data_IF_274476965622
#
_entry.id   IF_274476965622
#
_cell.length_a   1.000
_cell.length_b   1.000
_cell.length_c   1.000
_cell.angle_alpha   90.00
_cell.angle_beta   90.00
_cell.angle_gamma   90.00
#
_symmetry.space_group_name_H-M   'P 1'
#
loop_
_entity.id
_entity.type
_entity.pdbx_description
1 polymer ?
#
# COMPACT_ATOMS: atom_id res chain seq x y z
N UNK A 1 10.93 1.14 -20.36
CA UNK A 1 10.17 1.15 -19.75
C UNK A 1 10.65 1.49 -18.45
N UNK A 2 10.22 2.75 -17.88
CA UNK A 2 10.58 3.44 -16.64
C UNK A 2 10.42 2.33 -15.20
N UNK A 3 10.80 1.81 -14.40
CA UNK A 3 10.82 1.12 -13.77
C UNK A 3 9.91 1.47 -12.77
N UNK A 4 8.54 1.09 -12.06
CA UNK A 4 7.83 1.96 -11.22
C UNK A 4 9.17 1.72 -9.74
N UNK A 5 8.43 2.78 -9.19
CA UNK A 5 9.43 3.40 -8.13
C UNK A 5 8.24 2.54 -6.95
N UNK A 6 8.78 1.19 -5.97
CA UNK A 6 8.56 1.47 -4.55
C UNK A 6 9.36 1.99 -3.50
N UNK A 7 8.56 1.91 -2.61
CA UNK A 7 8.90 2.61 -1.35
C UNK A 7 9.13 1.36 -0.31
N UNK A 8 7.98 0.17 -0.43
CA UNK A 8 8.19 -0.62 0.58
C UNK A 8 9.22 -1.51 0.11
N UNK A 9 10.56 -1.59 1.30
CA UNK A 9 11.62 -2.39 0.76
C UNK A 9 11.73 -3.75 1.88
N UNK A 10 12.84 -4.94 1.75
CA UNK A 10 12.75 -5.74 2.74
C UNK A 10 14.48 -5.80 3.06
N UNK A 11 15.05 -5.62 3.77
CA UNK A 11 15.98 -6.22 4.81
C UNK A 11 16.05 -7.81 4.62
N UNK A 12 16.96 -8.55 4.25
CA UNK A 12 16.87 -9.74 3.55
C UNK A 12 18.16 -10.23 4.87
N UNK A 13 18.65 -9.53 5.97
CA UNK A 13 19.50 -9.90 6.88
C UNK A 13 18.65 -9.84 7.96
N UNK A 14 17.65 -9.39 8.04
CA UNK A 14 16.34 -8.91 9.70
C UNK A 14 15.58 -10.44 9.31
N UNK A 15 15.34 -10.52 7.52
CA UNK A 15 14.15 -11.76 7.15
C UNK A 15 14.52 -12.96 7.96
N UNK A 16 13.08 -13.36 8.73
CA UNK A 16 13.15 -14.97 8.99
C UNK A 16 12.67 -16.00 8.30
N UNK A 17 12.09 -15.74 7.33
CA UNK A 17 11.18 -16.02 6.33
C UNK A 17 9.59 -16.85 6.75
N UNK A 18 8.83 -16.25 7.87
CA UNK A 18 8.04 -16.40 8.67
C UNK A 18 6.97 -16.18 7.54
N UNK A 19 5.23 -16.49 7.47
CA UNK A 19 4.43 -16.53 7.11
C UNK A 19 3.24 -15.18 7.48
N UNK A 20 4.17 -14.11 8.02
CA UNK A 20 3.06 -13.01 8.62
C UNK A 20 3.01 -12.17 7.78
N UNK A 21 3.83 -11.71 6.53
CA UNK A 21 3.72 -10.88 5.59
C UNK A 21 3.44 -11.45 4.10
N UNK A 22 3.21 -12.63 4.37
CA UNK A 22 2.53 -13.57 3.02
C UNK A 22 0.59 -13.14 3.43
N UNK A 23 0.48 -13.81 4.57
CA UNK A 23 -0.80 -14.03 5.12
C UNK A 23 -1.82 -12.70 5.39
N UNK A 24 -0.98 -11.29 5.42
CA UNK A 24 -1.78 -10.10 5.70
C UNK A 24 -1.54 -9.44 4.20
N UNK A 25 -0.46 -9.68 3.04
CA UNK A 25 -1.12 -9.02 1.77
C UNK A 25 -1.95 -9.02 0.89
N UNK A 26 -2.79 -7.45 0.80
CA UNK A 26 -4.31 -7.54 0.51
C UNK A 26 -4.10 -8.07 -0.99
N UNK A 27 -3.05 -7.77 -1.59
CA UNK A 27 -2.36 -8.15 -3.13
C UNK A 27 -1.87 -9.71 -3.00
N UNK A 28 -1.50 -10.21 -2.65
CA UNK A 28 -0.88 -11.38 -2.57
C UNK A 28 0.69 -10.83 -3.20
N UNK A 29 1.23 -10.28 -2.69
CA UNK A 29 2.43 -9.60 -3.32
C UNK A 29 3.64 -10.22 -3.29
N UNK A 30 3.64 -11.17 -1.99
CA UNK A 30 4.56 -11.43 -1.12
C UNK A 30 4.83 -12.64 -1.42
N UNK A 31 5.73 -13.71 -1.70
CA UNK A 31 6.07 -14.89 -1.14
C UNK A 31 7.42 -14.96 -0.27
N UNK A 32 7.52 -16.35 0.46
CA UNK A 32 8.90 -16.68 0.72
C UNK A 32 9.11 -17.60 -0.14
N UNK A 33 10.68 -17.76 -0.35
CA UNK A 33 11.53 -18.48 -1.02
C UNK A 33 13.01 -18.91 0.27
N UNK A 34 13.88 -19.70 -0.20
CA UNK A 34 14.70 -19.76 0.41
C UNK A 34 15.05 -19.24 1.39
N UNK A 35 13.92 -19.21 2.30
CA UNK A 35 13.90 -18.90 3.21
C UNK A 35 13.90 -17.52 3.67
N UNK A 36 13.64 -16.60 2.97
CA UNK A 36 13.08 -15.05 2.59
C UNK A 36 12.26 -14.54 2.53
N UNK A 37 11.78 -13.24 2.39
CA UNK A 37 10.34 -13.22 1.84
C UNK A 37 11.03 -12.32 0.46
N UNK A 38 9.93 -12.32 -0.70
CA UNK A 38 10.25 -11.90 -1.59
C UNK A 38 9.11 -10.93 -2.01
N UNK A 39 9.43 -9.78 -2.61
CA UNK A 39 7.83 -8.46 -2.71
C UNK A 39 7.76 -8.80 -4.24
N UNK A 40 6.86 -9.37 -5.11
CA UNK A 40 6.53 -8.82 -6.30
C UNK A 40 6.21 -7.01 -6.53
N UNK A 41 6.99 -6.87 -7.15
CA UNK A 41 6.67 -5.19 -7.29
C UNK A 41 5.29 -4.79 -8.38
N UNK A 42 5.04 -6.11 -9.10
CA UNK A 42 3.75 -5.70 -10.10
C UNK A 42 2.39 -5.79 -9.29
N UNK A 43 2.14 -6.38 -7.87
CA UNK A 43 0.90 -6.61 -7.13
C UNK A 43 1.32 -5.70 -5.61
N UNK A 44 1.97 -5.18 -5.16
CA UNK A 44 2.97 -4.47 -4.45
C UNK A 44 1.93 -2.98 -4.63
N UNK A 45 1.20 -2.37 -3.74
CA UNK A 45 0.13 -1.76 -3.78
C UNK A 45 1.14 -0.26 -2.71
N UNK A 46 2.19 -0.91 -2.30
CA UNK A 46 2.52 -0.44 -0.97
C UNK A 46 1.72 0.38 0.34
N UNK A 47 0.84 -0.28 0.58
CA UNK A 47 -0.18 -0.15 1.94
C UNK A 47 1.01 0.09 3.02
N UNK A 48 1.55 -0.34 3.13
CA UNK A 48 2.67 -0.70 4.37
C UNK A 48 2.39 -1.37 5.35
N UNK A 49 1.08 -2.65 5.02
CA UNK A 49 0.69 -3.33 6.10
C UNK A 49 1.74 -4.84 6.09
N UNK A 50 2.61 -5.02 5.30
CA UNK A 50 3.90 -5.97 5.67
C UNK A 50 4.56 -5.56 6.60
N UNK A 51 4.92 -3.85 6.73
CA UNK A 51 5.67 -3.46 7.96
C UNK A 51 5.36 -3.17 8.65
N UNK A 52 3.80 -2.93 9.41
CA UNK A 52 3.06 -3.47 10.16
C UNK A 52 3.00 -4.69 11.20
N UNK A 53 3.37 -5.73 10.34
CA UNK A 53 2.93 -7.42 10.57
C UNK A 53 4.07 -7.96 10.80
N UNK A 54 5.26 -6.96 10.65
CA UNK A 54 6.99 -7.63 10.71
C UNK A 54 7.57 -7.92 12.22
N UNK A 55 7.35 -8.90 12.81
CA UNK A 55 7.76 -9.24 14.33
C UNK A 55 9.39 -8.89 14.26
N UNK A 56 10.17 -8.92 12.69
CA UNK A 56 11.59 -8.51 12.93
C UNK A 56 12.14 -7.44 12.24
N UNK A 57 11.21 -6.47 11.80
CA UNK A 57 11.19 -4.70 11.02
C UNK A 57 12.08 -4.97 10.08
N UNK A 58 11.86 -6.94 9.39
CA UNK A 58 13.01 -6.67 8.13
C UNK A 58 11.99 -5.81 7.08
N UNK A 59 10.76 -5.29 7.26
CA UNK A 59 10.24 -4.89 6.04
C UNK A 59 10.15 -2.91 6.54
N UNK A 60 10.78 -2.35 5.84
CA UNK A 60 10.53 -1.18 6.20
C UNK A 60 10.29 -0.33 4.32
N UNK A 61 9.87 1.48 5.06
CA UNK A 61 9.84 2.06 3.67
C UNK A 61 11.10 2.89 3.86
N UNK A 62 11.48 3.16 2.43
CA UNK A 62 12.29 4.01 2.21
C UNK A 62 11.53 5.92 1.81
N UNK A 63 12.21 6.51 2.82
CA UNK A 63 12.18 7.59 2.39
C UNK A 63 12.89 8.88 2.64
N UNK A 64 12.90 10.26 2.51
CA UNK A 64 13.99 11.17 2.38
C UNK A 64 14.14 11.62 3.66
N UNK A 65 15.93 12.25 4.18
CA UNK A 65 16.31 12.31 5.63
C UNK A 65 16.19 13.63 5.53
N UNK A 66 16.07 14.29 7.29
CA UNK A 66 16.50 15.84 7.08
C UNK A 66 17.37 16.61 6.28
N UNK A 67 18.17 16.18 5.99
CA UNK A 67 19.67 16.56 5.23
C UNK A 67 19.31 17.05 3.96
N UNK A 68 17.47 17.15 3.28
CA UNK A 68 17.65 16.83 2.01
C UNK A 68 17.36 18.64 1.98
N UNK A 69 17.01 19.40 3.29
CA UNK A 69 16.36 20.23 3.30
C UNK A 69 17.86 21.49 2.97
N UNK A 70 19.22 20.80 2.87
CA UNK A 70 20.15 21.61 2.38
C UNK A 70 20.59 21.98 1.07
N UNK A 71 19.56 20.60 0.47
CA UNK A 71 19.90 20.80 -1.31
C UNK A 71 18.87 22.03 -2.04
N UNK A 72 18.28 22.84 -1.16
CA UNK A 72 17.19 23.88 -1.55
C UNK A 72 18.32 25.32 -0.88
N UNK A 73 17.55 26.36 -1.70
CA UNK A 73 17.48 27.74 -1.27
C UNK A 73 16.43 28.13 -0.19
N UNK A 74 15.16 27.59 -1.00
CA UNK A 74 13.87 28.24 0.34
C UNK A 74 13.06 26.79 0.19
N UNK A 75 13.02 25.95 1.48
CA UNK A 75 12.37 24.87 1.82
C UNK A 75 10.90 25.21 2.58
N UNK A 76 9.57 24.60 1.78
CA UNK A 76 8.24 24.49 2.44
C UNK A 76 8.23 23.52 3.07
N UNK A 77 7.37 23.58 3.77
CA UNK A 77 7.57 21.63 5.00
C UNK A 77 5.50 21.84 4.69
N UNK A 78 5.30 20.48 4.11
CA UNK A 78 3.80 20.45 3.92
C UNK A 78 3.10 19.37 5.09
N UNK A 79 3.34 19.60 6.12
CA UNK A 79 2.94 18.81 7.46
C UNK A 79 1.24 18.33 6.40
N UNK A 80 0.74 16.86 6.77
CA UNK A 80 -0.04 16.12 6.90
C UNK A 80 -0.94 16.35 8.05
N UNK A 81 -2.58 16.05 8.16
CA UNK A 81 -3.44 16.51 8.96
C UNK A 81 -3.05 15.42 9.96
N UNK A 82 -2.60 14.30 9.55
CA UNK A 82 -2.36 13.14 11.00
C UNK A 82 -0.68 13.36 11.79
N UNK A 83 -0.60 14.49 11.51
CA UNK A 83 0.58 14.53 11.94
C UNK A 83 0.29 15.58 13.28
N UNK A 84 -0.80 16.50 13.20
CA UNK A 84 -0.87 17.12 14.40
C UNK A 84 -1.31 16.02 16.06
N UNK A 85 -2.16 14.87 15.51
CA UNK A 85 -2.43 13.90 16.32
C UNK A 85 -1.17 12.85 16.76
N UNK A 86 0.06 13.48 16.64
CA UNK A 86 0.78 12.27 16.79
C UNK A 86 1.23 12.74 18.79
N UNK A 87 1.18 14.76 19.12
CA UNK A 87 1.47 14.97 19.96
C UNK A 87 0.61 14.75 21.49
N UNK A 88 0.77 14.52 22.61
CA UNK A 88 0.09 14.83 23.47
C UNK A 88 -0.21 16.10 24.16
N UNK A 89 -1.28 16.18 24.47
CA UNK A 89 -1.59 17.67 24.98
C UNK A 89 -1.64 19.03 24.22
N UNK A 90 -1.58 18.49 22.56
CA UNK A 90 -1.86 19.45 21.49
C UNK A 90 -3.07 20.12 21.91
N UNK A 91 -3.16 21.41 21.78
CA UNK A 91 -4.45 22.27 21.51
C UNK A 91 -4.52 23.46 20.64
N UNK A 92 -3.25 23.88 20.20
CA UNK A 92 -3.13 25.02 19.01
C UNK A 92 -2.28 24.45 18.02
N UNK A 93 -2.48 23.57 16.81
CA UNK A 93 -2.10 23.59 15.52
C UNK A 93 -0.69 24.72 15.35
N UNK A 94 -0.59 25.98 15.59
CA UNK A 94 0.63 26.99 15.17
C UNK A 94 1.99 26.58 16.65
N UNK A 95 2.12 25.81 17.08
CA UNK A 95 2.93 25.18 17.64
C UNK A 95 3.66 24.25 17.07
N UNK A 96 2.70 23.36 16.38
CA UNK A 96 3.53 22.76 15.46
C UNK A 96 4.09 23.03 14.13
N UNK A 97 3.64 24.38 13.57
CA UNK A 97 3.56 24.88 12.16
C UNK A 97 4.70 25.55 12.85
N UNK A 98 5.05 26.56 13.74
CA UNK A 98 5.73 27.37 14.03
C UNK A 98 7.06 26.17 14.73
N UNK A 99 6.99 24.95 15.32
CA UNK A 99 7.95 24.14 15.28
C UNK A 99 8.97 24.04 14.17
N UNK A 100 7.95 23.70 12.85
CA UNK A 100 8.81 23.20 11.81
C UNK A 100 9.63 24.42 11.34
N UNK A 101 9.40 25.89 11.40
CA UNK A 101 9.83 26.98 11.02
C UNK A 101 11.37 27.09 11.97
N UNK A 102 11.27 26.58 13.02
CA UNK A 102 12.46 26.47 13.79
C UNK A 102 13.35 25.05 13.83
N UNK A 103 12.61 24.22 13.15
CA UNK A 103 13.64 22.99 12.32
C UNK A 103 13.86 23.72 11.40
N UNK A 104 14.49 24.51 10.38
CA UNK A 104 15.31 24.90 9.41
C UNK A 104 14.49 25.06 8.35
N UNK A 105 12.53 25.08 8.12
CA UNK A 105 11.83 24.87 6.94
C UNK A 105 11.90 27.03 7.14
N UNK A 106 11.93 26.94 6.15
CA UNK A 106 11.54 29.02 5.36
C UNK A 106 10.16 28.92 5.54
N UNK A 107 9.18 27.76 5.43
CA UNK A 107 7.72 28.31 5.56
C UNK A 107 7.44 27.14 5.74
N UNK A 108 5.92 26.88 5.42
CA UNK A 108 5.10 26.26 6.01
C UNK A 108 3.39 26.26 5.38
N UNK A 109 3.33 25.32 4.12
CA UNK A 109 1.77 25.09 4.02
C UNK A 109 1.00 23.60 4.40
N UNK A 110 -0.22 24.23 4.75
CA UNK A 110 -0.80 23.05 5.53
C UNK A 110 -1.24 22.41 4.54
N UNK A 111 -1.43 20.96 4.41
CA UNK A 111 -1.98 19.86 3.65
C UNK A 111 -3.55 19.71 3.74
N UNK A 112 -3.85 20.48 5.54
CA UNK A 112 -5.20 20.77 5.86
C UNK A 112 -5.65 21.85 5.24
N UNK A 113 -5.47 22.96 4.96
CA UNK A 113 -5.40 23.75 3.71
C UNK A 113 -6.54 23.96 2.73
N UNK A 114 -5.39 22.83 1.60
CA UNK A 114 -5.65 22.36 0.59
C UNK A 114 -6.92 21.19 1.04
N UNK A 115 -7.05 20.34 1.92
CA UNK A 115 -7.70 19.24 2.04
C UNK A 115 -9.53 20.02 2.30
N UNK A 116 -9.55 21.47 2.43
CA UNK A 116 -10.60 21.97 2.27
C UNK A 116 -11.42 22.60 0.98
N UNK A 117 -10.49 22.96 -0.05
CA UNK A 117 -10.17 22.89 -1.07
C UNK A 117 -10.97 21.78 -2.36
N UNK A 118 -10.15 20.49 -1.33
CA UNK A 118 -10.57 19.48 -2.22
C UNK A 118 -12.18 19.08 -1.95
N UNK A 119 -12.49 19.31 -0.46
CA UNK A 119 -13.81 19.14 0.07
C UNK A 119 -15.05 20.08 -0.87
N UNK A 120 -14.63 20.96 -1.10
CA UNK A 120 -15.22 22.54 -1.87
C UNK A 120 -15.47 21.44 -3.26
N UNK A 121 -14.67 21.20 -4.11
CA UNK A 121 -14.17 20.73 -5.07
C UNK A 121 -15.33 19.20 -5.38
N UNK A 122 -15.21 18.37 -4.15
CA UNK A 122 -15.73 17.58 -4.06
C UNK A 122 -17.50 17.52 -4.09
N UNK A 123 -17.73 18.50 -3.66
CA UNK A 123 -18.89 18.76 -3.30
C UNK A 123 -19.63 19.12 -4.73
N UNK A 124 -19.12 20.05 -5.66
CA UNK A 124 -19.10 20.29 -6.73
C UNK A 124 -19.36 19.17 -8.11
N UNK A 125 -18.33 18.57 -7.34
CA UNK A 125 -18.26 17.35 -8.68
C UNK A 125 -19.50 16.56 -8.37
N UNK A 126 -19.54 16.22 -6.88
CA UNK A 126 -20.91 15.39 -6.95
C UNK A 126 -22.32 15.99 -7.69
N UNK A 127 -22.62 17.05 -7.16
CA UNK A 127 -23.74 18.05 -7.91
C UNK A 127 -23.80 17.79 -9.20
N UNK A 128 -22.89 17.77 -9.81
CA UNK A 128 -22.86 18.03 -11.30
C UNK A 128 -22.48 16.39 -12.37
N UNK A 129 -22.48 15.47 -11.56
CA UNK A 129 -22.08 13.80 -11.81
C UNK A 129 -23.01 13.48 -11.69
N UNK A 130 -24.20 13.34 -11.66
CA UNK A 130 -25.65 12.13 -10.92
C UNK A 130 -25.15 11.30 -10.91
N UNK A 131 -24.63 10.79 -12.82
CA UNK A 131 -24.48 9.58 -13.56
C UNK A 131 -22.89 8.71 -12.76
N UNK A 132 -22.67 9.19 -12.43
CA UNK A 132 -20.99 8.45 -11.69
C UNK A 132 -20.79 8.72 -10.40
N UNK A 133 -22.02 8.41 -9.81
CA UNK A 133 -22.52 7.90 -8.47
C UNK A 133 -22.51 6.52 -8.12
N UNK A 134 -21.57 5.58 -6.90
CA UNK A 134 -21.04 6.52 -5.78
C UNK A 134 -19.85 7.28 -6.73
N UNK A 135 -18.96 8.32 -6.15
CA UNK A 135 -17.69 8.38 -6.86
C UNK A 135 -17.23 7.72 -5.19
N UNK A 136 -15.59 7.52 -5.44
CA UNK A 136 -14.65 6.98 -4.70
C UNK A 136 -13.78 7.93 -4.46
N UNK A 137 -13.12 8.10 -3.25
CA UNK A 137 -12.37 8.88 -2.78
C UNK A 137 -10.50 8.42 -3.06
N UNK A 138 -9.83 9.23 -3.97
CA UNK A 138 -8.94 9.32 -4.51
C UNK A 138 -7.68 9.61 -3.87
N UNK A 139 -8.00 9.95 -2.23
CA UNK A 139 -7.25 10.61 -1.27
C UNK A 139 -5.76 9.40 -0.74
N UNK A 140 -6.52 8.48 -1.08
CA UNK A 140 -5.57 6.94 -0.21
C UNK A 140 -4.64 6.54 -1.47
N UNK A 141 -3.46 6.60 -2.07
CA UNK A 141 -2.70 6.02 -3.70
C UNK A 141 -2.77 4.17 -3.24
N UNK A 142 -2.86 3.76 -2.34
CA UNK A 142 -3.07 2.54 -1.85
C UNK A 142 -4.11 1.89 -2.48
N UNK A 143 -5.61 2.78 -2.12
CA UNK A 143 -6.38 2.35 -3.11
C UNK A 143 -6.79 2.72 -4.28
N UNK A 144 -6.43 3.50 -4.48
CA UNK A 144 -6.84 3.90 -5.91
C UNK A 144 -5.77 2.61 -6.76
N UNK A 145 -4.19 2.05 -6.57
CA UNK A 145 -3.72 0.97 -6.86
C UNK A 145 -4.23 -0.20 -6.67
N UNK A 146 -5.30 -0.46 -6.11
CA UNK A 146 -6.14 -1.71 -5.66
C UNK A 146 -6.95 -1.70 -6.45
N UNK A 147 -7.85 -0.65 -6.62
CA UNK A 147 -8.68 -0.43 -7.52
C UNK A 147 -8.34 -0.78 -9.42
N UNK A 148 -7.31 0.00 -9.54
CA UNK A 148 -6.48 -0.25 -10.69
C UNK A 148 -6.01 -1.83 -11.09
N UNK A 149 -5.78 -2.34 -10.14
CA UNK A 149 -5.21 -4.29 -10.62
C UNK A 149 -5.97 -5.21 -10.25
N UNK A 150 -7.37 -4.65 -9.52
CA UNK A 150 -8.13 -5.74 -8.94
C UNK A 150 -9.67 -5.56 -9.70
N UNK A 151 -9.64 -3.99 -9.48
CA UNK A 151 -11.49 -3.62 -9.16
C UNK A 151 -11.93 -2.56 -10.95
N UNK A 152 -11.16 -3.19 -12.15
CA UNK A 152 -11.37 -2.47 -12.93
C UNK A 152 -12.31 -2.02 -13.04
N UNK A 153 -13.09 -2.80 -13.06
CA UNK A 153 -15.40 -2.32 -13.41
C UNK A 153 -15.38 -0.90 -12.66
N UNK A 154 -14.68 -0.43 -11.35
CA UNK A 154 -14.98 0.89 -10.62
C UNK A 154 -13.86 1.89 -10.75
N UNK A 155 -12.73 1.81 -11.51
CA UNK A 155 -12.13 2.82 -12.72
C UNK A 155 -12.72 4.07 -12.28
N UNK A 156 -14.12 3.89 -13.31
CA UNK A 156 -14.65 4.95 -13.72
C UNK A 156 -15.53 5.85 -12.15
N UNK A 157 -16.10 4.84 -11.39
CA UNK A 157 -16.49 5.65 -10.10
C UNK A 157 -15.03 6.17 -9.60
N UNK A 158 -13.43 6.36 -9.83
CA UNK A 158 -12.71 7.12 -9.14
C UNK A 158 -13.28 8.49 -8.99
N UNK A 159 -13.09 9.62 -7.66
CA UNK A 159 -13.25 10.83 -8.26
C UNK A 159 -12.04 11.75 -8.75
N UNK A 160 -11.99 12.54 -9.78
CA UNK A 160 -10.95 12.65 -10.74
C UNK A 160 -10.37 14.32 -10.41
N UNK A 161 -10.05 14.06 -8.90
CA UNK A 161 -9.29 15.17 -8.32
C UNK A 161 -8.20 15.17 -7.84
N UNK A 162 -7.43 15.77 -7.50
CA UNK A 162 -5.87 15.64 -7.15
C UNK A 162 -5.73 15.42 -5.49
N UNK A 163 -5.46 14.76 -4.59
CA UNK A 163 -5.34 14.40 -3.42
C UNK A 163 -4.98 15.79 -2.71
N UNK A 164 -5.23 16.16 -1.64
CA UNK A 164 -4.71 17.78 -0.93
C UNK A 164 -3.27 17.89 -1.07
N UNK A 165 -2.09 17.02 -0.90
CA UNK A 165 -0.97 16.82 -0.82
C UNK A 165 -0.50 17.35 -1.73
N UNK A 166 -1.33 16.94 -2.78
CA UNK A 166 -0.96 17.75 -4.11
C UNK A 166 -1.19 18.97 -4.45
N UNK A 167 -2.56 19.20 -4.34
CA UNK A 167 -2.75 20.59 -4.47
C UNK A 167 -2.30 21.41 -3.84
N UNK A 168 -1.93 21.12 -1.88
CA UNK A 168 -1.07 21.72 -1.29
C UNK A 168 0.29 21.90 -2.06
N UNK A 169 1.03 21.47 -2.32
CA UNK A 169 2.06 21.29 -2.98
C UNK A 169 2.42 22.35 -4.15
N UNK A 170 1.18 22.04 -5.55
CA UNK A 170 1.55 23.43 -6.17
C UNK A 170 0.88 24.44 -5.85
N UNK A 171 0.20 25.13 -4.59
CA UNK A 171 -0.26 25.80 -3.81
C UNK A 171 0.84 26.28 -3.53
N UNK A 172 2.01 26.00 -2.79
CA UNK A 172 2.85 26.14 -1.94
C UNK A 172 4.31 26.59 -3.17
N UNK A 173 3.85 26.03 -3.97
CA UNK A 173 5.01 25.84 -4.50
C UNK A 173 4.82 27.93 -5.24
N UNK A 174 3.58 27.69 -6.00
CA UNK A 174 3.46 28.87 -6.77
C UNK A 174 3.61 30.31 -5.83
N UNK A 175 3.22 29.72 -4.10
CA UNK A 175 3.54 30.88 -3.02
C UNK A 175 4.95 31.32 -3.45
N UNK A 176 5.40 30.44 -2.78
CA UNK A 176 6.91 30.37 -2.69
C UNK A 176 7.88 31.01 -3.68
N UNK A 177 7.74 30.80 -5.03
CA UNK A 177 8.07 31.27 -6.33
C UNK A 177 7.81 33.09 -6.13
N UNK A 178 6.35 33.31 -6.06
CA UNK A 178 5.99 34.47 -5.88
C UNK A 178 6.53 35.81 -4.97
N UNK A 179 6.69 35.13 -3.64
CA UNK A 179 6.97 35.65 -2.16
C UNK A 179 8.29 36.11 -2.49
N UNK A 180 9.38 34.83 -3.07
CA UNK A 180 10.53 34.56 -2.99
C UNK A 180 11.97 35.31 -4.71
N UNK A 181 10.74 35.08 -5.15
CA UNK A 181 11.38 35.06 -6.77
C UNK A 181 12.28 34.30 -7.44
N UNK A 182 12.76 33.44 -7.09
CA UNK A 182 13.39 32.14 -7.17
C UNK A 182 12.71 31.55 -8.22
N UNK A 183 13.20 30.63 -8.92
CA UNK A 183 13.08 29.21 -10.05
C UNK A 183 12.54 28.22 -9.13
N UNK A 184 11.83 27.49 -9.76
CA UNK A 184 11.33 26.46 -8.87
C UNK A 184 12.14 25.21 -8.55
N UNK A 185 13.36 25.12 -9.15
CA UNK A 185 14.33 24.08 -9.05
C UNK A 185 15.12 24.56 -7.51
N UNK A 186 14.36 25.99 -7.36
CA UNK A 186 15.82 26.09 -6.29
C UNK A 186 15.15 26.14 -4.50
N UNK A 187 13.70 25.84 -4.95
CA UNK A 187 12.27 25.51 -3.92
C UNK A 187 12.40 24.37 -3.68
N UNK A 188 12.08 23.52 -2.24
CA UNK A 188 12.31 22.30 -1.89
C UNK A 188 10.53 22.20 -1.29
N UNK A 189 10.03 21.73 -1.99
CA UNK A 189 8.25 21.15 -1.43
C UNK A 189 8.67 20.15 -0.87
N UNK A 190 8.58 20.10 0.38
CA UNK A 190 9.16 18.63 1.11
C UNK A 190 7.62 18.26 2.16
N UNK A 191 6.96 16.95 1.73
CA UNK A 191 5.69 16.53 2.66
C UNK A 191 6.30 15.92 3.63
N UNK A 192 5.90 16.05 5.06
CA UNK A 192 5.69 15.00 6.31
C UNK A 192 4.65 13.67 6.05
N UNK A 193 4.80 13.01 5.85
CA UNK A 193 3.85 11.61 5.27
C UNK A 193 4.20 10.80 6.16
N UNK A 194 2.64 10.23 6.87
CA UNK A 194 2.16 9.41 7.10
C UNK A 194 2.51 7.61 7.18
N UNK A 195 2.75 7.53 5.62
CA UNK A 195 2.51 6.57 4.81
C UNK A 195 3.36 6.36 4.04
N UNK A 196 3.97 5.28 3.67
CA UNK A 196 4.82 4.65 2.00
C UNK A 196 3.97 5.11 0.69
N UNK A 197 2.49 4.90 0.93
CA UNK A 197 2.49 4.68 -0.55
C UNK A 197 2.43 6.14 -0.74
N UNK A 198 2.36 7.67 -0.19
CA UNK A 198 2.44 8.62 -0.62
C UNK A 198 3.61 9.31 -1.07
N UNK A 199 4.66 8.07 -0.38
CA UNK A 199 6.10 8.74 -0.58
C UNK A 199 6.48 7.64 -2.30
N UNK A 200 5.57 6.83 -2.57
CA UNK A 200 5.88 5.53 -3.51
C UNK A 200 4.66 6.51 -4.30
N UNK A 201 4.00 7.46 -4.38
CA UNK A 201 3.30 8.28 -5.15
C UNK A 201 3.67 9.66 -5.65
N UNK A 202 4.38 10.11 -4.88
CA UNK A 202 5.42 11.48 -5.44
C UNK A 202 6.57 11.03 -6.41
N UNK A 203 6.63 9.58 -6.10
CA UNK A 203 8.24 9.49 -7.43
C UNK A 203 7.23 8.56 -8.59
N UNK A 204 5.87 8.12 -8.45
CA UNK A 204 5.31 7.53 -9.52
C UNK A 204 3.83 7.85 -9.29
N UNK A 205 3.21 9.37 -9.50
CA UNK A 205 1.72 9.45 -9.64
C UNK A 205 0.83 8.88 -10.32
N UNK A 206 -0.47 9.55 -9.78
CA UNK A 206 -1.41 8.71 -10.24
C UNK A 206 -2.72 9.88 -10.33
N UNK A 207 -2.95 10.03 -11.45
CA UNK A 207 -3.93 11.26 -12.22
C UNK A 207 -3.40 12.09 -12.28
N UNK A 208 -2.01 12.79 -12.43
CA UNK A 208 -1.35 13.77 -13.08
C UNK A 208 0.04 13.38 -13.34
N UNK A 209 0.57 13.62 -14.25
CA UNK A 209 2.43 13.15 -15.36
C UNK A 209 3.53 13.33 -14.05
N UNK A 210 3.63 14.21 -13.53
CA UNK A 210 4.69 14.30 -11.98
C UNK A 210 3.91 14.90 -10.97
N UNK A 211 4.62 14.78 -9.52
CA UNK A 211 4.04 15.17 -8.47
C UNK A 211 5.04 16.92 -8.53
N UNK A 212 4.19 17.41 -7.52
CA UNK A 212 4.89 18.96 -7.41
C UNK A 212 5.64 18.98 -6.07
N UNK A 213 5.52 17.63 -5.06
CA UNK A 213 6.39 17.52 -4.30
C UNK A 213 7.94 16.25 -4.66
N UNK A 214 8.84 17.63 -3.92
CA UNK A 214 9.91 17.55 -4.26
C UNK A 214 10.93 16.23 -3.12
N UNK A 215 10.30 16.13 -2.08
CA UNK A 215 11.05 15.09 -0.82
C UNK A 215 10.09 14.46 -0.02
N UNK A 216 10.01 13.61 0.88
CA UNK A 216 8.92 12.46 1.23
C UNK A 216 9.69 12.34 2.44
N UNK A 217 9.71 13.45 4.25
CA UNK A 217 9.90 13.20 5.08
C UNK A 217 8.72 12.23 5.69
N UNK A 218 9.43 11.08 6.48
CA UNK A 218 8.44 10.02 7.61
C UNK A 218 7.89 11.38 8.84
N UNK A 219 6.51 11.05 9.25
CA UNK A 219 6.35 11.32 9.95
C UNK A 219 7.42 11.03 11.66
N UNK A 220 7.24 9.65 11.79
CA UNK A 220 8.79 9.17 12.84
C UNK A 220 9.84 9.40 12.87
N UNK A 221 10.15 10.09 11.49
CA UNK A 221 11.43 10.60 11.41
C UNK A 221 11.96 12.42 11.90
N UNK A 222 10.67 12.79 11.53
CA UNK A 222 10.76 14.37 12.00
C UNK A 222 10.13 14.60 13.58
N UNK A 223 10.14 13.35 13.97
CA UNK A 223 8.65 13.55 15.75
C UNK A 223 10.02 13.77 16.78
N UNK A 224 11.09 13.25 16.76
CA UNK A 224 11.82 13.25 17.61
C UNK A 224 12.23 14.97 18.51
N UNK A 225 12.97 15.78 16.68
CA UNK A 225 13.41 16.94 16.66
C UNK A 225 12.41 17.77 16.41
N UNK A 226 11.13 17.96 16.01
CA UNK A 226 9.85 18.44 16.00
C UNK A 226 9.52 18.93 17.52
N UNK A 227 9.51 17.39 18.39
CA UNK A 227 9.03 17.69 19.88
C UNK A 227 9.70 18.43 20.66
N UNK A 228 11.23 18.56 20.52
CA UNK A 228 11.93 19.25 20.99
C UNK A 228 11.69 21.22 20.97
N UNK A 229 11.56 21.32 19.19
CA UNK A 229 11.17 22.75 18.98
C UNK A 229 10.01 23.39 19.47
N UNK A 230 8.98 22.10 19.26
CA UNK A 230 7.62 22.43 19.59
C UNK A 230 7.92 22.83 21.68
N UNK A 231 9.07 22.39 22.24
CA UNK A 231 8.88 23.05 23.80
C UNK A 231 9.46 24.23 23.56
N UNK A 232 10.49 24.67 22.84
CA UNK A 232 10.82 25.90 22.46
C UNK A 232 9.96 27.04 22.58
N UNK A 233 8.93 26.61 21.45
CA UNK A 233 8.04 27.74 20.66
C UNK A 233 7.08 27.87 22.00
N UNK A 234 6.81 27.19 22.68
CA UNK A 234 5.91 27.41 24.01
C UNK A 234 4.57 27.88 23.76
N UNK A 235 3.73 27.70 24.38
CA UNK A 235 1.82 27.96 24.39
C UNK A 235 1.59 29.41 23.92
N UNK A 236 2.22 30.03 23.03
CA UNK A 236 1.09 31.33 22.91
C UNK A 236 2.07 31.32 21.40
N UNK A 237 2.28 30.57 20.51
CA UNK A 237 2.96 31.17 18.96
C UNK A 237 2.45 32.05 18.13
N UNK A 238 3.09 32.65 17.31
CA UNK A 238 2.48 33.29 16.47
C UNK A 238 1.50 32.53 15.25
N UNK A 239 0.05 33.20 15.28
CA UNK A 239 -0.60 32.50 14.08
C UNK A 239 -0.48 32.33 12.87
N UNK A 240 -0.20 31.28 12.29
CA UNK A 240 0.53 31.03 10.82
C UNK A 240 -1.11 29.72 10.23
N UNK A 241 -1.87 29.41 11.26
CA UNK A 241 -2.69 28.67 10.04
C UNK A 241 -3.64 28.96 9.78
N UNK A 242 -3.81 28.21 8.78
CA UNK A 242 -4.61 28.76 7.83
C UNK A 242 -5.86 27.48 7.50
N UNK A 243 -5.91 26.55 8.37
CA UNK A 243 -6.77 25.72 7.95
C UNK A 243 -8.17 25.57 9.13
N UNK A 244 -9.13 25.03 8.92
CA UNK A 244 -10.01 24.55 9.70
C UNK A 244 -10.41 23.53 10.41
N UNK A 245 -11.66 23.01 10.58
CA UNK A 245 -12.14 21.78 11.29
C UNK A 245 -12.32 20.67 10.27
N UNK A 246 -12.90 21.03 8.82
CA UNK A 246 -12.84 19.96 7.78
C UNK A 246 -11.26 19.71 7.41
N UNK A 247 -10.60 20.43 6.86
CA UNK A 247 -8.84 20.08 7.08
C UNK A 247 -8.16 19.13 7.94
N UNK A 248 -8.67 19.52 8.58
CA UNK A 248 -7.73 18.87 9.68
C UNK A 248 -8.50 17.55 10.14
N UNK A 249 -9.86 17.25 10.17
CA UNK A 249 -10.66 16.26 10.16
C UNK A 249 -10.08 14.73 8.86
N UNK A 250 -9.60 15.47 8.13
CA UNK A 250 -8.92 14.70 6.46
C UNK A 250 -7.72 13.34 7.32
N UNK A 251 -7.29 13.79 8.40
CA UNK A 251 -6.54 13.06 9.08
C UNK A 251 -6.67 11.33 9.78
N UNK A 252 -8.05 11.33 9.59
CA UNK A 252 -9.14 10.39 10.04
C UNK A 252 -9.81 9.71 9.29
N UNK A 253 -10.39 8.43 9.43
CA UNK A 253 -11.51 7.97 8.69
C UNK A 253 -12.73 8.64 8.69
N UNK A 254 -13.37 8.92 8.07
CA UNK A 254 -14.75 9.45 7.76
C UNK A 254 -14.65 10.93 7.95
N UNK A 255 -13.20 11.42 7.87
CA UNK A 255 -12.77 12.98 7.72
C UNK A 255 -13.05 13.82 6.67
N UNK A 256 -12.64 13.33 5.83
CA UNK A 256 -12.97 13.38 4.39
C UNK A 256 -14.42 13.55 4.15
N UNK A 257 -15.54 12.48 4.21
CA UNK A 257 -16.91 12.44 4.04
C UNK A 257 -17.78 13.23 4.59
N UNK A 258 -17.18 13.49 6.32
CA UNK A 258 -17.77 14.77 7.22
C UNK A 258 -17.84 15.91 6.33
N UNK A 259 -16.72 16.51 5.67
CA UNK A 259 -16.59 17.51 5.14
C UNK A 259 -17.24 17.69 3.91
N UNK A 260 -18.28 16.95 3.58
CA UNK A 260 -19.24 17.00 2.19
C UNK A 260 -20.53 17.40 2.28
N UNK A 261 -21.21 17.41 4.22
CA UNK A 261 -22.44 17.54 4.68
C UNK A 261 -23.35 16.98 3.99
N UNK A 262 -23.25 15.90 3.83
CA UNK A 262 -24.21 14.48 3.12
C UNK A 262 -24.30 13.61 3.83
N UNK A 263 -25.10 12.97 4.31
CA UNK A 263 -25.62 11.52 5.06
C UNK A 263 -25.09 10.08 4.10
N UNK A 264 -25.57 10.53 2.49
CA UNK A 264 -25.37 9.33 1.39
C UNK A 264 -23.56 9.20 1.24
N UNK A 265 -23.03 8.90 2.22
CA UNK A 265 -21.87 8.03 2.15
C UNK A 265 -21.44 6.94 2.88
N UNK A 266 -20.81 6.43 2.46
CA UNK A 266 -19.86 5.35 3.44
C UNK A 266 -18.15 5.44 3.67
N UNK A 267 -18.23 5.59 4.90
CA UNK A 267 -16.29 5.61 4.98
C UNK A 267 -16.08 4.09 5.72
N UNK A 268 -15.02 3.71 4.87
CA UNK A 268 -14.44 2.63 5.75
C UNK A 268 -12.94 2.50 5.41
N UNK A 269 -12.22 1.70 6.45
CA UNK A 269 -10.87 2.12 7.28
C UNK A 269 -10.12 0.29 7.20
N UNK A 270 -9.12 0.50 6.90
CA UNK A 270 -8.51 -0.95 6.75
C UNK A 270 -8.55 -2.05 5.60
N UNK A 271 -7.82 -2.63 4.95
CA UNK A 271 -6.98 -2.80 3.42
C UNK A 271 -7.79 -3.54 3.62
N UNK A 272 -8.39 -4.42 4.63
CA UNK A 272 -9.35 -5.86 3.98
C UNK A 272 -10.74 -5.82 3.76
N UNK A 273 -11.26 -4.44 5.15
CA UNK A 273 -12.30 -3.94 4.93
C UNK A 273 -13.08 -3.18 3.47
N UNK A 274 -12.01 -2.53 3.24
CA UNK A 274 -11.83 -1.65 2.19
C UNK A 274 -12.42 -2.39 0.96
N UNK A 275 -11.49 -3.94 0.75
CA UNK A 275 -11.52 -4.92 -0.05
C UNK A 275 -12.98 -5.54 -0.13
N UNK A 276 -14.07 -5.94 0.88
CA UNK A 276 -15.28 -6.10 1.32
C UNK A 276 -16.13 -5.33 0.98
N UNK A 277 -16.12 -3.42 0.63
CA UNK A 277 -16.25 -2.81 0.24
C UNK A 277 -16.32 -2.59 -1.29
N UNK A 278 -14.89 -2.49 -1.58
CA UNK A 278 -14.84 -2.82 -3.41
C UNK A 278 -15.69 -3.82 -4.33
N UNK A 279 -15.51 -5.13 -3.16
CA UNK A 279 -16.30 -5.86 -4.06
C UNK A 279 -18.24 -6.13 -3.79
N UNK A 280 -18.66 -5.17 -2.93
CA UNK A 280 -19.74 -5.12 -2.31
C UNK A 280 -20.43 -4.28 -3.59
N UNK A 281 -19.39 -2.90 -4.25
CA UNK A 281 -19.47 -2.08 -4.92
C UNK A 281 -19.76 -2.85 -6.25
N UNK A 282 -18.78 -3.46 -6.47
CA UNK A 282 -18.92 -4.52 -8.21
C UNK A 282 -20.43 -4.98 -8.11
N UNK A 283 -20.77 -5.72 -6.81
CA UNK A 283 -22.29 -6.26 -6.63
C UNK A 283 -23.03 -5.66 -6.81
N UNK A 284 -23.21 -4.57 -7.03
CA UNK A 284 -24.00 -3.17 -6.92
C UNK A 284 -25.04 -3.57 -5.91
N UNK A 285 -24.65 -3.69 -4.33
CA UNK A 285 -25.25 -3.73 -3.34
C UNK A 285 -25.62 -2.74 -2.18
N UNK A 286 -24.88 -1.26 -3.48
CA UNK A 286 -25.31 -0.12 -2.75
C UNK A 286 -25.92 0.84 -3.24
N UNK A 287 -27.13 1.39 -3.11
CA UNK A 287 -28.36 1.86 -4.11
C UNK A 287 -28.14 3.50 -3.61
N UNK A 288 -27.90 4.00 -2.84
CA UNK A 288 -28.15 5.69 -2.34
C UNK A 288 -27.06 6.48 -2.02
N UNK A 289 -25.86 5.78 -2.13
CA UNK A 289 -24.55 6.14 -1.62
C UNK A 289 -24.43 7.71 -2.99
N UNK A 290 -23.61 8.39 -2.33
CA UNK A 290 -23.21 9.61 -3.52
C UNK A 290 -21.76 9.82 -3.41
N UNK A 291 -20.86 9.48 -2.21
CA UNK A 291 -19.74 8.99 -1.69
C UNK A 291 -19.30 7.92 -1.09
N UNK A 292 -18.01 7.78 -1.37
CA UNK A 292 -17.48 6.57 -0.78
C UNK A 292 -16.22 6.74 0.06
N UNK A 293 -15.72 6.75 0.66
CA UNK A 293 -14.18 7.06 1.42
C UNK A 293 -13.35 5.88 1.88
N UNK A 294 -12.67 5.20 1.58
CA UNK A 294 -11.61 4.28 1.68
C UNK A 294 -10.25 4.69 2.18
N UNK A 295 -10.13 4.05 3.61
CA UNK A 295 -8.62 3.87 3.33
C UNK A 295 -8.31 3.11 3.96
N UNK A 296 -6.67 2.72 3.39
CA UNK A 296 -6.08 1.55 3.46
C UNK A 296 -5.83 0.91 5.06
N UNK A 297 -5.52 2.10 6.05
CA UNK A 297 -5.00 2.40 7.48
C UNK A 297 -6.21 2.06 8.06
N UNK A 298 -6.23 1.57 9.12
CA UNK A 298 -7.13 1.73 10.69
C UNK A 298 -7.08 2.61 11.14
N UNK A 299 -8.50 3.65 11.17
CA UNK A 299 -8.06 4.69 11.87
C UNK A 299 -8.10 6.00 10.77
N UNK A 300 -8.31 5.50 9.32
CA UNK A 300 -7.58 6.81 8.56
C UNK A 300 -5.93 6.90 8.65
N UNK A 301 -5.20 8.37 7.80
CA UNK A 301 -3.94 8.25 8.13
C UNK A 301 -3.68 8.48 9.31
N UNK A 302 -3.90 8.50 10.31
CA UNK A 302 -3.08 8.78 11.92
C UNK A 302 -2.76 7.65 12.07
N UNK A 303 -3.48 6.20 11.43
CA UNK A 303 -3.42 4.93 11.86
C UNK A 303 -1.87 4.23 10.52
N UNK A 304 -1.17 5.05 9.74
CA UNK A 304 -0.01 4.84 8.89
C UNK A 304 0.98 4.61 9.71
N UNK A 305 2.07 3.57 9.17
CA UNK A 305 3.42 2.61 9.44
C UNK A 305 4.02 3.82 9.22
N UNK A 306 4.46 5.18 8.92
CA UNK A 306 5.29 6.33 9.38
C UNK A 306 4.81 7.15 10.75
N UNK A 307 3.62 6.64 11.24
CA UNK A 307 3.49 7.51 12.37
C UNK A 307 3.81 7.23 13.64
N UNK A 308 3.85 7.76 14.81
CA UNK A 308 4.25 6.97 15.99
C UNK A 308 3.22 6.95 17.12
N UNK A 309 2.12 7.78 16.95
CA UNK A 309 0.86 7.20 18.05
C UNK A 309 -0.12 6.00 17.30
N UNK A 310 -0.45 5.23 18.43
CA UNK A 310 -1.63 4.61 18.44
C UNK A 310 -2.63 5.42 17.82
N UNK A 311 -3.41 4.54 16.41
CA UNK A 311 -4.27 4.99 15.44
C UNK A 311 -5.60 5.34 16.71
N UNK A 312 -6.13 4.62 16.96
CA UNK A 312 -7.42 5.05 18.12
C UNK A 312 -6.51 6.70 18.90
N UNK A 313 -5.86 6.78 19.68
CA UNK A 313 -5.61 7.58 20.45
C UNK A 313 -5.37 8.70 19.78
N UNK A 314 -4.96 8.71 18.39
CA UNK A 314 -4.42 9.77 17.20
C UNK A 314 -5.90 10.16 16.76
N UNK A 315 -6.70 9.29 16.54
CA UNK A 315 -7.84 9.97 16.61
C UNK A 315 -8.54 10.52 17.56
N UNK A 316 -8.81 10.36 19.13
CA UNK A 316 -9.03 11.07 20.05
C UNK A 316 -8.69 12.36 20.45
N UNK A 317 -7.22 12.26 20.08
CA UNK A 317 -6.17 13.64 19.97
C UNK A 317 -6.68 14.68 18.93
N UNK A 318 -7.15 13.98 17.23
CA UNK A 318 -7.43 15.06 16.44
C UNK A 318 -8.90 15.30 16.27
N UNK A 319 -9.91 14.74 17.46
CA UNK A 319 -11.02 15.37 17.64
C UNK A 319 -11.10 16.19 18.43
N UNK A 320 -10.47 16.35 19.89
CA UNK A 320 -9.79 17.42 20.61
C UNK A 320 -9.76 18.39 20.13
N UNK A 321 -8.26 18.59 19.33
CA UNK A 321 -7.91 19.62 18.30
C UNK A 321 -8.53 20.62 17.96
N UNK A 322 -9.38 19.68 16.77
CA UNK A 322 -10.50 20.15 16.26
C UNK A 322 -11.96 20.95 17.23
N UNK A 323 -12.20 20.83 18.30
CA UNK A 323 -13.46 20.90 18.82
C UNK A 323 -13.96 22.36 18.94
N UNK A 324 -12.85 23.46 18.84
CA UNK A 324 -12.96 25.09 18.83
C UNK A 324 -12.51 25.67 17.69
N UNK A 325 -12.61 24.39 16.40
CA UNK A 325 -11.83 25.55 15.38
C UNK A 325 -12.92 25.95 14.68
N UNK A 326 -12.55 27.07 13.90
CA UNK A 326 -13.78 27.33 12.65
C UNK A 326 -14.30 26.22 11.77
N UNK A 327 -15.46 25.83 11.27
CA UNK A 327 -15.69 25.05 10.05
C UNK A 327 -14.97 24.50 8.91
N UNK A 328 -14.36 25.95 8.38
CA UNK A 328 -13.45 25.93 7.31
C UNK A 328 -12.47 27.16 7.73
N UNK A 329 -11.23 27.77 6.96
CA UNK A 329 -10.76 28.77 6.70
C UNK A 329 -10.37 28.94 5.17
N UNK A 330 -9.61 28.12 4.41
CA UNK A 330 -9.40 28.12 3.01
C UNK A 330 -10.62 27.90 2.31
N UNK A 331 -10.98 29.01 1.33
CA UNK A 331 -12.14 28.55 0.32
C UNK A 331 -11.37 28.64 -1.05
N UNK A 332 -12.08 27.85 -2.20
CA UNK A 332 -11.47 27.85 -3.42
C UNK A 332 -11.67 29.37 -4.24
N UNK A 333 -10.64 29.35 -5.16
CA UNK A 333 -11.40 30.81 -6.14
C UNK A 333 -11.15 29.74 -7.03
N UNK A 334 -12.39 30.84 -8.11
CA UNK A 334 -12.01 30.68 -9.06
C UNK A 334 -10.44 30.00 -10.25
N UNK A 335 -9.84 30.54 -10.05
CA UNK A 335 -8.34 30.36 -10.72
C UNK A 335 -8.05 28.61 -10.39
N UNK A 336 -8.46 28.55 -9.09
CA UNK A 336 -7.75 27.46 -8.49
C UNK A 336 -8.34 26.06 -9.00
N UNK A 337 -9.12 26.50 -9.53
CA UNK A 337 -10.39 24.82 -9.90
C UNK A 337 -9.68 23.76 -11.02
N UNK A 338 -8.78 24.39 -11.81
CA UNK A 338 -7.98 24.09 -12.55
C UNK A 338 -6.94 23.26 -11.94
N UNK A 339 -5.92 23.51 -10.54
CA UNK A 339 -5.12 22.93 -9.96
C UNK A 339 -5.58 21.48 -9.25
N UNK A 340 -6.30 21.35 -9.07
CA UNK A 340 -7.31 20.08 -8.20
C UNK A 340 -7.62 18.92 -9.42
N UNK A 341 -8.08 19.45 -10.50
CA UNK A 341 -8.70 18.11 -11.35
C UNK A 341 -7.25 17.69 -12.27
N UNK A 342 -7.38 16.25 -11.95
CA UNK A 342 -6.56 15.46 -12.73
C UNK A 342 -6.52 15.56 -14.18
N UNK A 343 -5.08 15.84 -14.33
CA UNK A 343 -4.86 15.97 -16.19
C UNK A 343 -4.46 14.38 -16.88
N UNK A 344 -4.16 13.55 -15.98
CA UNK A 344 -4.26 12.15 -16.60
C UNK A 344 -5.40 11.18 -16.01
N UNK A 345 -5.80 10.25 -16.98
CA UNK A 345 -6.60 9.32 -16.82
C UNK A 345 -5.99 7.95 -15.61
N UNK A 346 -6.76 7.07 -14.92
CA UNK A 346 -5.68 5.90 -14.38
C UNK A 346 -6.61 4.57 -14.96
N UNK A 347 -5.85 4.09 -15.92
CA UNK A 347 -5.89 2.81 -16.58
C UNK A 347 -5.33 1.77 -16.10
N UNK A 348 -6.93 0.50 -16.43
CA UNK A 348 -6.59 -0.77 -15.76
C UNK A 348 -5.02 -1.56 -15.96
N UNK A 349 -4.18 -2.00 -14.85
CA UNK A 349 -2.77 -2.74 -14.74
C UNK A 349 -3.41 -4.45 -14.53
N UNK A 350 -3.56 -5.18 -15.90
CA UNK A 350 -3.75 -6.02 -15.69
C UNK A 350 -2.44 -7.32 -15.09
N UNK A 351 -1.91 -6.88 -13.94
CA UNK A 351 -1.04 -7.82 -13.42
C UNK A 351 -1.17 -9.59 -13.01
N UNK A 352 -2.58 -9.68 -12.56
CA UNK A 352 -3.32 -10.97 -12.61
C UNK A 352 -3.35 -11.63 -13.19
N UNK A 353 -3.44 -11.20 -14.81
CA UNK A 353 -3.64 -12.05 -15.94
C UNK A 353 -2.43 -13.48 -16.07
N UNK A 354 -3.23 -14.24 -16.69
CA UNK A 354 -2.40 -15.51 -16.30
C UNK A 354 -1.33 -15.84 -17.66
N UNK A 355 -2.37 -15.30 -18.66
CA UNK A 355 -1.44 -15.38 -20.36
C UNK A 355 -1.61 -14.10 -20.88
N UNK A 356 -0.87 -13.96 -22.27
CA UNK A 356 -0.94 -12.73 -22.90
C UNK A 356 -2.16 -12.62 -23.99
N UNK A 357 -2.63 -13.83 -23.92
CA UNK A 357 -4.29 -13.86 -25.06
C UNK A 357 -5.70 -14.29 -23.74
N UNK A 358 -6.49 -14.11 -24.54
CA UNK A 358 -7.66 -15.29 -24.10
C UNK A 358 -7.25 -16.35 -23.77
N UNK A 359 -6.95 -17.14 -24.87
CA UNK A 359 -6.88 -18.66 -25.01
C UNK A 359 -5.93 -19.19 -24.34
N UNK A 360 -4.87 -18.66 -23.95
CA UNK A 360 -3.46 -18.78 -23.20
C UNK A 360 -3.89 -18.48 -21.88
N UNK A 361 -4.45 -17.56 -21.47
CA UNK A 361 -4.96 -17.44 -20.24
C UNK A 361 -6.31 -18.23 -19.47
N UNK A 362 -6.90 -18.89 -20.64
CA UNK A 362 -8.06 -19.83 -20.43
C UNK A 362 -7.45 -21.27 -19.67
N UNK A 363 -6.34 -21.44 -21.00
CA UNK A 363 -5.62 -22.64 -20.75
C UNK A 363 -4.67 -22.92 -19.38
N UNK A 364 -4.02 -21.70 -18.77
CA UNK A 364 -3.69 -22.13 -17.63
C UNK A 364 -4.79 -22.04 -16.46
N UNK A 365 -5.87 -21.04 -16.33
CA UNK A 365 -6.78 -21.32 -15.57
C UNK A 365 -7.38 -22.31 -15.42
N UNK A 366 -7.08 -23.34 -16.26
CA UNK A 366 -7.42 -24.75 -16.07
C UNK A 366 -6.42 -25.69 -15.75
N UNK A 367 -5.42 -25.00 -15.90
CA UNK A 367 -3.82 -25.88 -15.51
C UNK A 367 -4.24 -25.17 -13.88
N UNK A 368 -4.73 -24.23 -13.38
CA UNK A 368 -4.73 -24.21 -12.01
C UNK A 368 -5.60 -24.50 -11.31
N UNK A 369 -7.23 -24.63 -12.02
CA UNK A 369 -8.10 -25.47 -11.36
C UNK A 369 -7.48 -27.50 -11.00
N UNK A 370 -7.04 -27.93 -11.80
CA UNK A 370 -6.42 -29.20 -12.01
C UNK A 370 -4.99 -28.87 -10.56
N UNK A 371 -4.30 -28.13 -10.63
CA UNK A 371 -3.82 -28.16 -9.24
C UNK A 371 -4.25 -27.95 -8.33
N UNK A 372 -5.26 -27.21 -8.18
CA UNK A 372 -6.38 -26.53 -7.08
C UNK A 372 -6.70 -28.59 -6.49
N UNK A 373 -7.12 -28.79 -7.11
CA UNK A 373 -7.69 -30.54 -6.89
C UNK A 373 -6.74 -31.84 -6.07
N UNK A 374 -5.32 -31.00 -6.69
CA UNK A 374 -4.40 -31.68 -6.13
C UNK A 374 -4.00 -31.24 -4.50
N UNK A 375 -4.34 -30.23 -3.74
CA UNK A 375 -3.86 -29.37 -2.66
C UNK A 375 -5.09 -29.35 -1.81
N UNK A 376 -4.50 -29.38 -0.15
CA UNK A 376 -5.65 -29.66 0.52
C UNK A 376 -6.36 -28.28 0.30
N UNK A 377 -6.20 -27.03 -0.13
CA UNK A 377 -7.15 -26.50 0.22
C UNK A 377 -6.68 -25.31 1.72
N UNK A 378 -6.30 -25.57 2.38
CA UNK A 378 -5.54 -25.14 4.20
C UNK A 378 -5.19 -23.77 3.69
N UNK A 379 -4.31 -22.75 2.49
CA UNK A 379 -4.16 -22.19 2.49
C UNK A 379 -3.38 -21.50 3.48
N UNK A 380 -2.49 -22.69 4.22
CA UNK A 380 -1.39 -22.63 5.37
C UNK A 380 -0.80 -21.66 5.53
N UNK A 381 -0.13 -21.41 3.88
CA UNK A 381 1.28 -20.74 3.61
C UNK A 381 2.58 -21.34 4.16
N UNK A 382 2.86 -22.91 4.58
CA UNK A 382 4.10 -23.65 4.61
C UNK A 382 4.91 -23.79 3.14
N UNK A 383 4.31 -23.00 2.12
CA UNK A 383 5.11 -23.43 0.71
C UNK A 383 5.11 -21.80 0.47
N UNK A 384 5.12 -21.46 1.27
CA UNK A 384 5.71 -19.68 1.25
C UNK A 384 4.92 -18.82 -0.05
N UNK A 385 3.73 -19.60 -0.24
CA UNK A 385 2.08 -18.62 -0.79
C UNK A 385 1.51 -18.66 -0.05
N UNK A 386 0.76 -17.83 -0.20
CA UNK A 386 -0.09 -16.77 0.51
C UNK A 386 -1.51 -17.93 1.00
N UNK A 387 -1.77 -18.69 -0.11
CA UNK A 387 -3.19 -19.36 -1.21
C UNK A 387 -3.10 -20.76 -1.60
N UNK A 388 -3.32 -21.81 -1.46
CA UNK A 388 -3.36 -22.79 -2.32
C UNK A 388 -3.33 -22.40 -3.89
N UNK A 389 -4.18 -21.37 -4.11
CA UNK A 389 -4.40 -20.87 -5.71
C UNK A 389 -3.19 -20.20 -6.12
N UNK A 390 -2.97 -19.00 -4.90
CA UNK A 390 -1.78 -18.43 -5.44
C UNK A 390 0.21 -19.42 -5.41
N UNK A 391 -0.02 -20.78 -5.07
CA UNK A 391 0.51 -21.94 -5.03
C UNK A 391 0.43 -22.17 -6.66
N UNK A 392 -0.39 -22.51 -7.02
CA UNK A 392 -0.84 -23.03 -8.60
C UNK A 392 -0.65 -22.30 -9.58
N UNK A 393 -1.25 -20.48 -9.47
CA UNK A 393 -0.52 -19.72 -10.26
C UNK A 393 0.97 -19.87 -10.49
N UNK A 394 1.96 -19.65 -9.35
CA UNK A 394 3.32 -19.63 -9.46
C UNK A 394 3.53 -20.60 -10.56
N UNK A 395 3.44 -22.26 -10.11
CA UNK A 395 3.60 -23.67 -10.53
C UNK A 395 3.12 -22.96 -12.30
N UNK A 396 2.33 -22.61 -12.33
CA UNK A 396 1.67 -22.37 -13.61
C UNK A 396 2.33 -21.11 -14.85
N UNK A 397 2.88 -20.61 -13.61
CA UNK A 397 4.13 -19.33 -14.13
C UNK A 397 5.69 -19.62 -14.55
N UNK A 398 5.48 -21.35 -13.45
CA UNK A 398 7.24 -21.77 -13.81
C UNK A 398 7.84 -21.26 -12.97
N UNK A 399 7.36 -20.49 -11.61
CA UNK A 399 7.75 -19.73 -10.46
C UNK A 399 7.91 -20.88 -8.73
N UNK A 400 7.30 -22.08 -9.73
CA UNK A 400 6.89 -23.09 -7.62
C UNK A 400 6.75 -24.27 -8.79
N UNK A 401 6.61 -25.33 -7.75
CA UNK A 401 6.63 -26.69 -8.31
C UNK A 401 5.59 -27.12 -7.10
N UNK A 402 5.24 -28.38 -7.73
CA UNK A 402 4.22 -29.24 -6.79
C UNK A 402 4.30 -29.63 -5.59
N UNK A 403 5.76 -30.28 -5.93
CA UNK A 403 6.49 -30.52 -3.96
C UNK A 403 6.58 -29.29 -3.22
N UNK A 404 6.89 -27.86 -3.67
CA UNK A 404 6.41 -27.10 -2.31
C UNK A 404 5.13 -27.19 -1.51
N UNK A 405 3.76 -27.89 -2.07
CA UNK A 405 2.71 -28.12 -0.97
C UNK A 405 3.71 -28.97 0.02
N UNK A 406 4.17 -28.86 1.38
CA UNK A 406 4.09 -29.73 2.38
C UNK A 406 3.36 -30.58 2.06
N UNK A 407 2.12 -30.92 2.01
CA UNK A 407 0.86 -31.79 2.43
C UNK A 407 1.23 -32.60 1.40
N UNK A 408 0.85 -31.83 0.33
CA UNK A 408 1.39 -32.77 -1.26
C UNK A 408 2.27 -33.56 -0.81
N UNK A 409 3.58 -32.94 -0.95
CA UNK A 409 5.23 -33.74 -0.79
C UNK A 409 4.68 -35.16 0.73
N UNK A 410 4.12 -34.72 1.38
CA UNK A 410 3.85 -35.61 2.36
C UNK A 410 3.29 -36.92 1.74
N UNK A 411 1.98 -36.41 1.17
CA UNK A 411 0.93 -37.88 0.61
C UNK A 411 1.60 -38.58 0.02
N UNK A 412 2.71 -37.32 -0.84
CA UNK A 412 3.31 -38.39 -1.62
C UNK A 412 4.91 -39.32 -1.87
N UNK A 413 5.17 -39.07 -0.69
CA UNK A 413 5.93 -39.74 0.13
C UNK A 413 5.16 -40.72 1.18
N UNK A 414 4.33 -40.81 1.63
CA UNK A 414 3.30 -41.99 2.05
C UNK A 414 2.80 -42.82 1.32
N UNK A 415 2.76 -42.46 -0.27
CA UNK A 415 2.31 -43.11 -1.41
C UNK A 415 3.65 -44.23 -1.68
N UNK A 416 4.57 -43.01 -1.81
CA UNK A 416 5.85 -43.86 -2.44
C UNK A 416 6.48 -45.23 -1.08
N UNK A 417 6.45 -44.99 -0.24
CA UNK A 417 6.75 -45.61 1.32
C UNK A 417 5.79 -46.62 1.41
N UNK A 418 4.80 -46.82 0.67
CA UNK A 418 3.54 -48.09 0.85
C UNK A 418 4.01 -48.73 -0.61
N UNK A 419 4.55 -48.09 -1.75
CA UNK A 419 4.79 -48.98 -3.07
C UNK A 419 6.00 -50.04 -2.55
N UNK A 420 7.07 -49.31 -2.21
CA UNK A 420 8.35 -49.80 -1.86
C UNK A 420 8.07 -50.61 -0.51
N UNK A 421 7.34 -50.83 0.41
CA UNK A 421 6.97 -52.22 1.53
C UNK A 421 5.71 -53.38 0.38
N UNK A 422 5.15 -52.76 -0.66
CA UNK A 422 4.93 -53.80 -1.41
C UNK A 422 5.73 -54.62 -2.18
N UNK A 423 6.63 -53.89 -2.87
CA UNK A 423 7.87 -54.42 -3.76
C UNK A 423 8.84 -55.45 -2.86
N UNK A 424 9.18 -54.50 -1.17
CA UNK A 424 9.85 -55.40 -0.51
C UNK A 424 8.93 -56.89 0.26
N UNK A 425 7.78 -56.54 -0.07
CA UNK A 425 7.48 -57.93 0.37
C UNK A 425 7.27 -59.30 -0.24
N UNK A 426 7.06 -58.62 -1.69
CA UNK A 426 6.76 -59.49 -2.73
C UNK A 426 8.66 -60.25 -3.15
N UNK A 427 9.29 -59.36 -3.05
CA UNK A 427 10.77 -59.73 -3.06
C UNK A 427 11.21 -61.13 -1.66
N UNK A 428 10.68 -60.94 -0.99
CA UNK A 428 9.90 -62.05 0.16
C UNK A 428 9.81 -63.36 -0.44
N UNK A 429 9.00 -63.31 -1.35
CA UNK A 429 7.68 -64.35 -1.38
C UNK A 429 8.38 -65.13 -2.47
N UNK A 430 9.49 -65.15 -3.03
CA UNK A 430 9.85 -65.77 -4.07
C UNK A 430 11.01 -65.73 -5.09
N UNK A 431 11.92 -66.46 -5.27
CA UNK A 431 13.35 -66.78 -5.79
C UNK A 431 13.41 -66.29 -7.19
N UNK A 432 12.64 -66.30 -7.91
CA UNK A 432 12.50 -65.67 -9.73
C UNK A 432 11.65 -64.00 -9.60
N UNK A 433 11.17 -63.74 -8.76
CA UNK A 433 10.75 -62.60 -8.60
C UNK A 433 11.79 -60.82 -8.23
N UNK A 434 12.99 -61.54 -7.56
CA UNK A 434 13.38 -61.04 -7.27
C UNK A 434 14.48 -59.96 -8.19
N UNK A 435 14.87 -60.21 -8.56
CA UNK A 435 15.33 -59.63 -10.03
C UNK A 435 14.57 -58.73 -10.95
N UNK A 436 13.57 -58.67 -11.32
CA UNK A 436 12.43 -58.03 -11.66
C UNK A 436 12.29 -56.62 -10.85
N UNK A 437 11.73 -57.32 -9.53
CA UNK A 437 11.39 -56.19 -8.56
C UNK A 437 12.58 -54.96 -8.29
N UNK A 438 14.03 -55.42 -8.09
CA UNK A 438 15.52 -54.88 -7.57
C UNK A 438 15.58 -53.76 -8.65
N UNK A 439 15.31 -54.83 -10.34
CA UNK A 439 15.31 -53.50 -11.26
C UNK A 439 14.09 -52.25 -11.13
N UNK A 440 12.72 -52.89 -11.27
CA UNK A 440 12.03 -52.07 -11.08
C UNK A 440 12.39 -50.49 -9.29
N UNK A 441 12.28 -51.48 -8.68
CA UNK A 441 13.32 -50.37 -7.19
C UNK A 441 14.37 -49.45 -7.62
N UNK A 442 14.98 -49.73 -8.41
CA UNK A 442 16.39 -48.66 -8.64
C UNK A 442 15.69 -47.93 -9.48
N UNK A 443 14.88 -48.22 -10.53
CA UNK A 443 14.13 -47.18 -11.73
C UNK A 443 13.33 -46.20 -10.87
N UNK A 444 13.08 -47.06 -9.89
CA UNK A 444 12.34 -46.13 -8.58
C UNK A 444 12.71 -44.94 -8.21
N UNK A 445 14.11 -45.99 -7.54
CA UNK A 445 14.97 -44.71 -6.91
C UNK A 445 15.88 -43.83 -7.93
N UNK A 446 16.28 -44.32 -9.05
CA UNK A 446 16.96 -43.49 -9.96
C UNK A 446 15.56 -42.35 -10.10
N UNK A 447 14.73 -42.31 -10.19
CA UNK A 447 13.81 -41.11 -11.02
C UNK A 447 13.48 -40.35 -9.91
N UNK A 448 13.71 -40.98 -8.25
CA UNK A 448 13.32 -39.63 -7.18
C UNK A 448 14.90 -39.05 -6.85
N UNK A 449 16.05 -39.94 -7.46
CA UNK A 449 17.29 -38.99 -7.26
C UNK A 449 17.51 -37.90 -8.45
N UNK A 450 17.39 -38.38 -9.59
CA UNK A 450 16.79 -37.40 -10.71
C UNK A 450 15.49 -36.28 -10.22
N UNK A 451 14.89 -36.49 -9.87
CA UNK A 451 13.80 -35.42 -9.19
C UNK A 451 14.39 -34.43 -8.31
N UNK A 452 15.18 -35.31 -7.09
CA UNK A 452 15.94 -34.16 -6.57
C UNK A 452 16.82 -33.24 -7.07
N UNK A 453 17.64 -34.09 -7.94
CA UNK A 453 18.86 -33.22 -8.37
C UNK A 453 18.40 -32.40 -9.75
N UNK A 454 16.98 -32.48 -9.96
CA UNK A 454 16.33 -31.18 -11.08
C UNK A 454 15.71 -30.21 -10.04
N UNK A 455 15.52 -29.85 -8.31
CA UNK A 455 15.64 -29.76 -7.74
C UNK A 455 16.73 -28.16 -6.96
N UNK A 456 17.93 -29.26 -7.09
CA UNK A 456 19.39 -28.84 -6.93
C UNK A 456 19.92 -27.93 -7.87
N UNK A 457 19.76 -28.17 -9.21
CA UNK A 457 19.94 -27.03 -10.38
C UNK A 457 19.22 -26.28 -10.29
N UNK A 458 18.33 -25.98 -9.67
CA UNK A 458 17.49 -24.37 -9.71
C UNK A 458 17.37 -23.46 -9.00
N UNK A 459 18.02 -23.96 -7.85
CA UNK A 459 18.94 -23.51 -6.61
C UNK A 459 20.39 -22.92 -6.95
N UNK A 460 20.91 -23.64 -7.82
CA UNK A 460 21.95 -23.33 -8.27
C UNK A 460 22.47 -22.30 -9.18
N UNK A 461 20.69 -22.46 -9.74
CA UNK A 461 21.13 -21.35 -11.13
C UNK A 461 20.20 -20.11 -10.82
N UNK A 462 19.75 -20.06 -9.27
CA UNK A 462 19.05 -18.44 -8.70
C UNK A 462 19.88 -18.04 -8.13
N UNK A 463 20.81 -18.67 -7.67
CA UNK A 463 22.21 -18.05 -6.67
C UNK A 463 23.55 -17.18 -7.57
N UNK A 464 22.86 -17.58 -9.17
CA UNK A 464 24.07 -17.08 -10.07
C UNK A 464 23.37 -15.37 -10.90
N UNK A 465 21.83 -15.30 -10.64
CA UNK A 465 21.90 -14.25 -11.06
C UNK A 465 21.37 -13.21 -9.74
#
# INVERSE_FOLDING_TARGET
>A
MDKFYHSVRLDADLCMGCINCIKRCPTQAIRVRNGKAQINSKFCIDCGECIRVCPHHAKHATYDKLDVLKQYEYTVALPAPSLYSQFNNLDDVNIVLNALLMMGFHDVFEVSAAAELVSEATREYLSENPDRLPAISTACPSVVRLIRVRFPNLIPNLLPLNPPVEVAAILAAEKAMKETGLPREKIGIIFISPCPSKVTYVKSPLGTDHSEVDRVLAIKEVYPQLLSCMKAVGDDPPEIGTSGKIGISWGRSGGEASGLFTEEYLAADGIENVIRVLEDMEDQKFTNLKFVELNACNGGCVGGVLTVENPYVAEVKLKRLRKYMPVARSHMHDSEERLIKWTTGVEYEPVFNLGNNMMESFSRLNQVERLMKKFPGLDCGSCGAPTCKALAEDIVRGNACETDCVYYLRENLHKLSEEVSVLADDLHAGDRGGQETLRILKEYIQRISDEMSLLDKKDEEEDSL
#
